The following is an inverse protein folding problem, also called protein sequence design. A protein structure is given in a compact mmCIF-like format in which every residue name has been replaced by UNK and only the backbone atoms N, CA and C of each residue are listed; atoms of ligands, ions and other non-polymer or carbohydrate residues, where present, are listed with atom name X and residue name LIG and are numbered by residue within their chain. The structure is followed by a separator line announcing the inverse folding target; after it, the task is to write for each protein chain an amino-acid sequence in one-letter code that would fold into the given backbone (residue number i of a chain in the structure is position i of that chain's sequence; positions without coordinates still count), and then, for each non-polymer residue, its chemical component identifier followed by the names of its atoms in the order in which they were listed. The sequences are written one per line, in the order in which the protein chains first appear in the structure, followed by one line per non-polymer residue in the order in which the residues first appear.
data_IF_503202647199
#
_entry.id   IF_503202647199
#
_cell.length_a   1.000
_cell.length_b   1.000
_cell.length_c   1.000
_cell.angle_alpha   90.00
_cell.angle_beta   90.00
_cell.angle_gamma   90.00
#
_symmetry.space_group_name_H-M   'P 1'
#
loop_
_entity.id
_entity.type
_entity.pdbx_description
1 polymer ?
#
# COMPACT_ATOMS: atom_id res chain seq x y z
N UNK A 1 -6.44 -12.33 -34.31
CA UNK A 1 -7.69 -11.44 -33.20
C UNK A 1 -6.83 -10.97 -32.08
N UNK A 2 -6.66 -9.79 -32.09
CA UNK A 2 -6.21 -8.83 -30.42
C UNK A 2 -7.12 -9.26 -29.67
N UNK A 3 -7.52 -9.97 -28.83
CA UNK A 3 -7.97 -9.84 -27.61
C UNK A 3 -7.72 -8.57 -27.10
N UNK A 4 -9.46 -7.82 -27.05
CA UNK A 4 -9.30 -6.74 -25.94
C UNK A 4 -8.73 -7.25 -24.76
N UNK A 5 -7.60 -6.87 -24.54
CA UNK A 5 -7.07 -7.51 -22.72
C UNK A 5 -7.76 -6.20 -21.82
N UNK A 6 -9.04 -6.49 -21.54
CA UNK A 6 -9.58 -5.58 -20.39
C UNK A 6 -8.87 -5.90 -19.32
N UNK A 7 -8.47 -4.66 -18.61
CA UNK A 7 -7.85 -4.84 -17.43
C UNK A 7 -8.74 -5.83 -16.12
N UNK A 8 -8.22 -6.74 -16.00
CA UNK A 8 -9.12 -7.62 -14.76
C UNK A 8 -8.13 -7.19 -13.71
N UNK A 9 -8.22 -6.70 -12.35
CA UNK A 9 -7.61 -6.69 -11.38
C UNK A 9 -7.53 -8.18 -10.94
N UNK A 10 -6.46 -8.31 -9.87
CA UNK A 10 -6.34 -9.94 -9.29
C UNK A 10 -7.12 -10.08 -7.75
N UNK A 11 -8.02 -10.78 -7.85
CA UNK A 11 -9.01 -11.21 -6.99
C UNK A 11 -8.92 -12.30 -6.27
N UNK A 12 -10.29 -12.36 -5.27
CA UNK A 12 -9.94 -14.05 -4.47
C UNK A 12 -10.52 -14.91 -5.69
N UNK A 13 -9.99 -16.08 -5.50
CA UNK A 13 -10.28 -17.33 -6.51
C UNK A 13 -11.74 -17.96 -7.03
N UNK A 14 -11.87 -17.67 -7.87
CA UNK A 14 -13.30 -17.80 -8.62
C UNK A 14 -14.07 -18.53 -8.19
N UNK A 15 -13.70 -19.91 -7.63
CA UNK A 15 -14.70 -20.84 -7.03
C UNK A 15 -15.35 -20.00 -5.55
N UNK A 16 -14.52 -19.52 -4.54
CA UNK A 16 -14.82 -18.52 -3.93
C UNK A 16 -16.34 -17.50 -4.09
N UNK A 17 -15.85 -16.74 -5.00
CA UNK A 17 -16.77 -15.92 -5.81
C UNK A 17 -18.02 -16.41 -6.34
N UNK A 18 -18.03 -17.48 -7.00
CA UNK A 18 -19.12 -18.28 -7.44
C UNK A 18 -19.88 -18.74 -6.30
N UNK A 19 -19.52 -19.27 -5.12
CA UNK A 19 -20.24 -19.91 -3.75
C UNK A 19 -20.73 -18.34 -2.81
N UNK A 20 -20.16 -17.53 -3.11
CA UNK A 20 -20.38 -15.82 -3.02
C UNK A 20 -21.60 -15.29 -3.60
N UNK A 21 -21.63 -15.45 -4.84
CA UNK A 21 -22.41 -15.37 -6.17
C UNK A 21 -23.83 -15.77 -5.76
N UNK A 22 -23.95 -17.04 -5.57
CA UNK A 22 -25.05 -18.25 -5.34
C UNK A 22 -25.52 -18.00 -4.37
N UNK A 23 -24.87 -17.47 -2.84
CA UNK A 23 -25.42 -17.38 -1.39
C UNK A 23 -26.54 -16.35 -1.67
N UNK A 24 -25.70 -15.56 -2.49
CA UNK A 24 -26.55 -13.50 -2.72
C UNK A 24 -27.89 -14.30 -3.35
N UNK A 25 -27.54 -14.46 -4.27
CA UNK A 25 -28.55 -15.17 -5.28
C UNK A 25 -29.84 -15.71 -4.48
N UNK A 26 -29.51 -17.06 -3.69
CA UNK A 26 -30.61 -17.59 -3.29
C UNK A 26 -31.04 -16.65 -2.00
N UNK A 27 -30.37 -15.32 -1.02
CA UNK A 27 -30.67 -14.71 -0.22
C UNK A 27 -31.97 -13.98 -0.92
N UNK A 28 -31.58 -13.20 -2.28
CA UNK A 28 -32.18 -12.62 -2.92
C UNK A 28 -34.01 -13.28 -3.39
N UNK A 29 -33.62 -14.71 -3.32
CA UNK A 29 -34.69 -15.22 -3.36
C UNK A 29 -35.62 -15.44 -2.77
N UNK A 30 -34.82 -15.57 -1.22
CA UNK A 30 -36.25 -15.67 -0.04
C UNK A 30 -35.50 -16.69 1.10
N UNK A 31 -34.73 -17.32 0.89
CA UNK A 31 -33.80 -18.39 1.27
C UNK A 31 -32.90 -17.93 2.05
N UNK A 32 -33.63 -18.25 3.39
CA UNK A 32 -33.19 -17.37 4.78
C UNK A 32 -31.68 -17.65 5.87
N UNK A 33 -31.52 -18.74 5.30
CA UNK A 33 -30.37 -20.16 5.79
C UNK A 33 -28.96 -19.95 4.43
N UNK A 34 -29.07 -18.81 3.81
CA UNK A 34 -27.94 -18.74 2.62
C UNK A 34 -26.85 -18.83 2.84
N UNK A 35 -26.29 -17.49 3.61
CA UNK A 35 -25.24 -17.50 4.81
C UNK A 35 -24.64 -18.41 5.18
N UNK A 36 -25.37 -19.31 6.17
CA UNK A 36 -25.14 -20.47 6.62
C UNK A 36 -24.59 -21.15 5.98
N UNK A 37 -25.34 -21.75 4.74
CA UNK A 37 -25.07 -22.72 3.95
C UNK A 37 -23.71 -22.30 2.71
N UNK A 38 -23.22 -21.09 2.80
CA UNK A 38 -22.34 -20.81 2.10
C UNK A 38 -21.29 -20.68 2.84
N UNK A 39 -21.50 -20.43 4.05
CA UNK A 39 -19.96 -20.19 5.02
C UNK A 39 -19.63 -21.84 5.26
N UNK A 40 -20.47 -22.78 4.91
CA UNK A 40 -19.97 -24.31 4.76
C UNK A 40 -19.51 -24.80 3.71
N UNK A 41 -20.10 -24.39 2.24
CA UNK A 41 -19.08 -24.50 1.25
C UNK A 41 -18.03 -23.83 1.33
N UNK A 42 -17.57 -22.47 1.47
CA UNK A 42 -16.34 -21.96 1.82
C UNK A 42 -15.71 -22.41 3.32
N UNK A 43 -15.76 -23.73 3.59
CA UNK A 43 -14.96 -24.06 4.28
C UNK A 43 -13.72 -25.15 3.98
N UNK A 44 -14.07 -24.88 2.79
CA UNK A 44 -12.91 -25.76 2.05
C UNK A 44 -11.85 -24.60 1.65
N UNK A 45 -11.97 -23.52 0.98
CA UNK A 45 -11.36 -21.84 0.65
C UNK A 45 -10.98 -21.47 2.00
N UNK A 46 -11.52 -21.46 3.23
CA UNK A 46 -11.26 -20.39 4.42
C UNK A 46 -10.03 -21.04 5.37
N UNK A 47 -9.40 -20.31 5.19
CA UNK A 47 -7.77 -19.96 5.65
C UNK A 47 -8.30 -19.25 7.29
N UNK A 48 -8.15 -20.86 8.35
CA UNK A 48 -8.30 -19.74 9.55
C UNK A 48 -6.57 -19.14 9.96
N UNK A 49 -6.67 -18.20 10.55
CA UNK A 49 -5.14 -17.19 10.84
C UNK A 49 -5.19 -17.57 12.32
N UNK A 50 -3.85 -17.12 13.13
CA UNK A 50 -3.86 -17.30 14.08
C UNK A 50 -4.01 -16.51 15.25
N UNK A 51 -4.70 -15.63 15.06
CA UNK A 51 -5.90 -14.64 15.58
C UNK A 51 -7.26 -15.02 15.58
N UNK A 52 -7.75 -15.99 14.83
CA UNK A 52 -8.82 -16.56 14.75
C UNK A 52 -9.75 -15.97 13.66
N UNK A 53 -9.29 -14.89 12.39
CA UNK A 53 -9.62 -14.23 11.69
C UNK A 53 -9.35 -15.33 10.64
N UNK A 54 -10.15 -14.85 9.06
CA UNK A 54 -10.02 -16.10 8.21
C UNK A 54 -9.53 -15.07 7.05
N UNK A 55 -8.75 -15.58 6.54
CA UNK A 55 -8.21 -15.44 4.73
C UNK A 55 -8.47 -16.15 3.68
N UNK A 56 -8.59 -15.79 2.60
CA UNK A 56 -8.81 -16.49 1.01
C UNK A 56 -7.36 -16.42 0.22
N UNK A 57 -7.73 -17.10 -0.34
CA UNK A 57 -5.98 -16.87 -1.34
C UNK A 57 -6.91 -16.16 -2.57
N UNK A 58 -6.20 -15.35 -3.07
CA UNK A 58 -5.95 -15.07 -4.25
C UNK A 58 -6.48 -16.06 -5.44
N UNK A 59 -6.66 -15.34 -7.01
CA UNK A 59 -6.36 -15.94 -8.01
C UNK A 59 -5.08 -16.74 -8.27
N UNK A 60 -4.90 -17.42 -9.26
CA UNK A 60 -3.27 -17.86 -9.67
C UNK A 60 -3.29 -16.71 -10.83
N UNK A 61 -1.35 -16.08 -10.55
CA UNK A 61 -0.72 -15.83 -10.71
C UNK A 61 0.80 -15.72 -11.03
N UNK A 62 1.34 -15.99 -12.41
CA UNK A 62 2.63 -17.08 -12.74
C UNK A 62 3.32 -17.95 -11.97
N UNK A 63 2.11 -18.74 -11.71
CA UNK A 63 1.81 -20.18 -11.00
C UNK A 63 2.00 -19.72 -9.45
N UNK A 64 1.44 -18.77 -8.76
CA UNK A 64 2.25 -18.51 -7.64
C UNK A 64 0.65 -17.91 -7.05
N UNK A 65 -0.17 -17.96 -6.12
CA UNK A 65 -1.07 -17.61 -5.34
C UNK A 65 -0.71 -16.53 -4.15
N UNK A 66 -1.42 -15.26 -4.02
CA UNK A 66 -0.79 -14.79 -2.62
C UNK A 66 -2.24 -14.88 -1.76
N UNK A 67 -2.12 -14.73 -0.21
CA UNK A 67 -3.33 -14.58 0.57
C UNK A 67 -3.59 -13.28 1.02
N UNK A 68 -5.10 -12.82 1.11
CA UNK A 68 -5.17 -11.44 1.42
C UNK A 68 -4.30 -10.88 2.83
N UNK A 69 -4.17 -11.72 3.26
CA UNK A 69 -3.55 -11.53 4.89
C UNK A 69 -2.66 -12.71 5.37
N UNK A 70 -2.46 -12.10 6.44
CA UNK A 70 -0.66 -13.20 6.85
C UNK A 70 -1.75 -14.52 7.89
N UNK A 71 -0.77 -15.79 8.06
CA UNK A 71 -1.17 -16.65 8.60
C UNK A 71 -0.98 -16.43 9.68
N UNK A 72 -0.61 -15.35 10.11
CA UNK A 72 -0.20 -15.16 11.57
C UNK A 72 -1.33 -14.64 11.96
N UNK A 73 -2.44 -13.82 11.30
CA UNK A 73 -3.61 -13.10 11.97
C UNK A 73 -3.95 -11.75 11.23
N UNK A 74 -4.93 -11.98 10.18
CA UNK A 74 -5.23 -10.96 9.39
C UNK A 74 -5.97 -9.35 10.39
N UNK A 75 -6.19 -9.75 11.50
CA UNK A 75 -6.72 -8.41 12.84
C UNK A 75 -5.26 -7.60 13.52
N UNK A 76 -4.36 -9.23 14.22
CA UNK A 76 -3.06 -8.21 14.13
C UNK A 76 -2.42 -8.15 13.09
N UNK A 77 -2.30 -8.44 12.21
CA UNK A 77 -1.73 -7.63 10.68
C UNK A 77 -2.03 -6.12 11.04
N UNK A 78 -3.37 -5.99 10.40
CA UNK A 78 -4.01 -4.71 10.71
C UNK A 78 -3.58 -4.02 12.00
N UNK A 79 -3.73 -4.20 12.90
CA UNK A 79 -3.45 -3.31 14.00
C UNK A 79 -1.73 -3.39 13.98
N UNK A 80 -0.68 -3.92 13.87
CA UNK A 80 0.61 -3.89 14.32
C UNK A 80 0.98 -2.85 12.67
N UNK A 81 0.47 -3.24 11.87
CA UNK A 81 1.68 -2.42 10.55
C UNK A 81 0.77 -1.29 10.03
N UNK A 82 -0.87 -1.19 10.36
CA UNK A 82 -1.55 -0.31 10.13
C UNK A 82 -1.86 0.82 10.87
N UNK A 83 -2.65 0.10 11.85
CA UNK A 83 -3.56 1.02 13.38
C UNK A 83 -2.80 1.48 13.93
N UNK A 84 -1.45 0.87 14.54
CA UNK A 84 -0.55 1.07 15.61
C UNK A 84 -0.17 2.25 15.18
N UNK A 85 0.63 2.22 14.04
CA UNK A 85 1.65 3.42 13.47
C UNK A 85 0.98 4.34 12.98
N UNK A 86 -0.58 4.63 12.54
CA UNK A 86 -0.99 5.71 12.22
C UNK A 86 -0.88 6.84 12.92
N UNK A 87 -0.88 6.51 14.66
CA UNK A 87 -0.64 7.81 15.12
C UNK A 87 -2.66 8.65 15.65
N UNK A 88 -3.05 7.34 15.36
CA UNK A 88 -4.69 8.18 15.45
C UNK A 88 -5.00 8.49 17.07
N UNK A 89 -4.38 8.09 17.95
CA UNK A 89 -5.13 8.02 19.35
C UNK A 89 -4.63 9.17 19.75
N UNK A 90 -5.29 10.05 20.61
CA UNK A 90 -5.66 11.42 21.43
C UNK A 90 -6.42 12.38 20.34
N UNK A 91 -6.32 11.89 19.13
CA UNK A 91 -7.32 12.86 17.77
C UNK A 91 -8.91 12.56 17.93
N UNK A 92 -9.74 13.90 18.02
CA UNK A 92 -10.97 14.46 18.35
C UNK A 92 -12.00 13.76 17.10
N UNK A 93 -10.96 13.95 16.07
CA UNK A 93 -11.70 14.18 14.73
C UNK A 93 -10.84 12.74 13.89
N UNK A 94 -11.01 11.82 13.29
CA UNK A 94 -10.13 10.99 12.99
C UNK A 94 -10.29 10.91 11.60
N UNK A 95 -9.96 10.87 10.00
CA UNK A 95 -10.42 10.46 8.69
C UNK A 95 -9.33 9.60 8.23
N UNK A 96 -9.49 8.11 7.90
CA UNK A 96 -9.08 7.08 7.59
C UNK A 96 -9.30 6.82 5.88
N UNK A 97 -8.73 6.50 4.73
CA UNK A 97 -8.54 6.04 3.85
C UNK A 97 -8.26 4.71 3.31
N UNK A 98 -9.03 3.55 3.43
CA UNK A 98 -8.69 1.81 3.41
C UNK A 98 -9.07 1.80 2.17
N UNK A 99 -7.82 1.81 1.49
CA UNK A 99 -7.59 1.01 0.12
C UNK A 99 -7.37 -0.42 -0.10
N UNK A 100 -8.31 -0.96 -0.44
CA UNK A 100 -8.53 -2.67 -0.84
C UNK A 100 -8.85 -3.21 0.38
N UNK A 101 -10.28 -2.30 0.61
CA UNK A 101 -10.66 -2.71 2.49
C UNK A 101 -10.99 -4.33 2.28
N UNK A 102 -10.97 -5.46 0.66
CA UNK A 102 -11.49 -6.59 1.18
C UNK A 102 -12.58 -6.69 1.99
N UNK A 103 -12.26 -7.74 3.14
CA UNK A 103 -13.12 -8.19 4.28
C UNK A 103 -13.50 -7.26 5.39
N UNK A 104 -13.11 -6.05 5.44
CA UNK A 104 -13.29 -5.01 5.99
C UNK A 104 -12.42 -5.22 7.30
N UNK A 105 -11.74 -5.96 7.53
CA UNK A 105 -10.81 -6.22 8.59
C UNK A 105 -10.10 -5.19 9.49
N UNK A 106 -9.56 -4.41 8.13
CA UNK A 106 -8.84 -3.34 8.81
C UNK A 106 -9.29 -1.62 9.30
N UNK A 107 -10.92 -1.67 8.59
CA UNK A 107 -11.35 -0.35 8.83
C UNK A 107 -12.23 -1.42 10.65
N UNK A 108 -12.63 -2.30 11.12
CA UNK A 108 -12.81 -3.16 11.73
C UNK A 108 -11.66 -3.38 13.20
N UNK A 109 -10.59 -2.89 12.90
CA UNK A 109 -9.67 -3.19 13.84
C UNK A 109 -9.13 -1.35 14.09
N UNK A 110 -9.41 -0.56 13.11
CA UNK A 110 -9.45 0.90 13.56
C UNK A 110 -10.35 1.26 14.33
N UNK A 111 -11.46 0.89 14.20
CA UNK A 111 -12.88 1.28 15.26
C UNK A 111 -12.47 0.67 16.50
N UNK A 112 -12.17 -0.83 16.39
CA UNK A 112 -11.67 -1.24 17.60
C UNK A 112 -10.92 -0.57 18.72
N UNK A 113 -10.11 -0.04 18.14
CA UNK A 113 -8.56 0.65 18.47
C UNK A 113 -8.68 1.75 19.51
N UNK A 114 -9.44 2.48 18.24
CA UNK A 114 -9.71 3.73 18.63
C UNK A 114 -10.81 4.08 19.75
N UNK A 115 -11.78 3.35 19.78
CA UNK A 115 -13.18 3.28 20.91
C UNK A 115 -12.51 2.22 22.13
N UNK A 116 -11.15 2.27 22.17
CA UNK A 116 -10.87 1.34 23.69
C UNK A 116 -10.41 2.26 24.45
N UNK A 117 -11.14 2.15 25.68
CA UNK A 117 -11.07 3.76 26.34
C UNK A 117 -9.44 3.65 27.19
N UNK A 118 -8.93 1.89 27.32
CA UNK A 118 -8.05 1.84 27.73
C UNK A 118 -6.29 2.34 27.26
N UNK A 119 -6.61 2.85 26.02
CA UNK A 119 -5.89 3.01 25.25
C UNK A 119 -5.72 4.72 24.62
N UNK A 120 -7.29 4.89 24.36
CA UNK A 120 -7.35 6.22 23.65
C UNK A 120 -7.61 7.35 24.99
N UNK A 121 -7.15 8.65 25.10
CA UNK A 121 -7.80 9.31 26.43
C UNK A 121 -9.09 9.92 25.68
N UNK A 122 -9.33 10.27 24.53
CA UNK A 122 -10.41 10.74 24.02
C UNK A 122 -11.36 10.00 23.81
N UNK A 123 -12.60 10.23 24.41
CA UNK A 123 -14.08 9.15 24.67
C UNK A 123 -15.04 9.16 23.08
N UNK A 124 -15.12 8.38 22.93
CA UNK A 124 -15.93 8.79 21.61
C UNK A 124 -15.60 9.50 20.41
N UNK A 125 -14.39 9.30 20.06
CA UNK A 125 -14.05 9.81 18.64
C UNK A 125 -14.55 9.91 17.87
N UNK A 126 -14.65 10.88 16.57
CA UNK A 126 -15.46 10.78 15.70
C UNK A 126 -14.46 10.16 14.52
N UNK A 127 -15.34 8.86 14.40
CA UNK A 127 -14.19 8.50 13.19
C UNK A 127 -14.73 8.14 11.82
N UNK A 128 -14.52 8.68 10.72
CA UNK A 128 -14.63 8.40 9.44
C UNK A 128 -13.73 7.61 8.30
N UNK A 129 -13.87 6.59 7.95
CA UNK A 129 -13.60 5.70 7.28
C UNK A 129 -13.94 5.61 5.82
N UNK A 130 -12.95 5.96 4.69
CA UNK A 130 -13.44 5.71 2.89
C UNK A 130 -12.92 4.04 2.93
N UNK A 131 -13.90 3.44 2.64
CA UNK A 131 -13.12 1.75 2.41
C UNK A 131 -13.65 1.96 0.66
N UNK A 132 -12.38 1.32 0.28
CA UNK A 132 -12.25 1.34 -1.07
C UNK A 132 -12.08 0.11 -1.76
N UNK A 133 -12.69 -0.56 -2.59
CA UNK A 133 -12.75 -2.28 -2.59
C UNK A 133 -13.37 -2.38 -4.24
N UNK A 134 -12.60 -2.94 -5.30
CA UNK A 134 -12.75 -2.90 -6.51
C UNK A 134 -14.23 -4.14 -6.72
N UNK A 135 -14.18 -5.26 -5.93
CA UNK A 135 -14.99 -6.60 -5.81
C UNK A 135 -16.29 -6.30 -4.98
N UNK A 136 -17.25 -6.10 -5.54
CA UNK A 136 -18.96 -5.92 -4.53
C UNK A 136 -18.74 -7.66 -4.19
N UNK A 137 -18.27 -8.76 -5.19
CA UNK A 137 -18.41 -10.12 -4.10
C UNK A 137 -17.29 -10.25 -2.82
N UNK A 138 -16.00 -9.86 -3.10
CA UNK A 138 -14.97 -9.57 -1.83
C UNK A 138 -15.61 -8.68 -0.51
N UNK A 139 -16.17 -7.66 -0.93
CA UNK A 139 -17.11 -7.09 0.15
C UNK A 139 -17.96 -7.90 0.85
N UNK A 140 -18.58 -8.73 -0.35
CA UNK A 140 -20.30 -9.41 -0.32
C UNK A 140 -19.26 -10.71 0.90
N UNK A 141 -18.19 -11.66 0.11
CA UNK A 141 -18.12 -12.49 1.24
C UNK A 141 -17.68 -11.89 2.60
N UNK A 142 -16.92 -10.85 3.23
CA UNK A 142 -16.53 -10.16 4.26
C UNK A 142 -18.58 -10.79 5.53
N UNK A 143 -19.57 -10.65 5.05
CA UNK A 143 -20.45 -10.76 5.00
C UNK A 143 -20.90 -12.17 5.73
N UNK A 144 -20.32 -13.10 5.11
CA UNK A 144 -20.54 -14.58 5.27
C UNK A 144 -19.82 -15.34 5.92
N UNK A 145 -18.23 -14.68 6.44
CA UNK A 145 -17.41 -15.21 7.47
C UNK A 145 -17.65 -14.50 8.87
N UNK A 146 -17.57 -15.48 9.50
CA UNK A 146 -17.00 -14.92 11.31
C UNK A 146 -16.31 -14.15 11.75
N UNK A 147 -16.18 -13.32 12.05
CA UNK A 147 -15.10 -12.40 12.87
C UNK A 147 -14.88 -12.72 14.69
N UNK A 148 -13.78 -12.64 15.31
CA UNK A 148 -14.14 -12.01 16.39
C UNK A 148 -14.08 -10.72 17.01
N UNK A 149 -13.97 -10.06 16.37
CA UNK A 149 -14.19 -8.59 16.55
C UNK A 149 -15.19 -7.96 16.63
N UNK A 150 -16.44 -7.86 17.51
CA UNK A 150 -16.99 -7.08 17.54
C UNK A 150 -17.57 -5.86 16.88
N UNK A 151 -16.66 -4.96 16.19
CA UNK A 151 -16.53 -3.84 15.73
C UNK A 151 -16.58 -4.43 14.17
N UNK A 152 -16.23 -4.98 13.88
CA UNK A 152 -16.60 -6.12 12.41
C UNK A 152 -17.91 -6.13 12.20
N UNK A 153 -18.98 -6.13 13.17
CA UNK A 153 -20.17 -6.23 12.39
C UNK A 153 -21.35 -4.68 11.86
N UNK A 154 -20.45 -3.64 12.79
CA UNK A 154 -20.24 -2.29 12.33
C UNK A 154 -19.78 -1.88 11.10
N UNK A 155 -18.61 -2.74 10.76
CA UNK A 155 -18.28 -2.94 8.82
C UNK A 155 -18.94 -3.43 8.40
N UNK A 156 -19.69 -4.64 8.65
CA UNK A 156 -20.48 -5.50 7.74
C UNK A 156 -21.76 -4.91 7.73
N UNK A 157 -22.14 -4.28 9.08
CA UNK A 157 -23.65 -3.36 8.06
C UNK A 157 -23.78 -2.10 7.64
N UNK A 158 -22.50 -1.59 7.17
CA UNK A 158 -22.13 -0.96 6.14
C UNK A 158 -21.90 -1.16 4.91
N UNK A 159 -20.56 -2.19 4.59
CA UNK A 159 -21.13 -3.30 3.78
C UNK A 159 -22.49 -3.11 2.86
N UNK A 160 -23.40 -4.01 4.01
CA UNK A 160 -24.58 -4.70 3.63
C UNK A 160 -25.62 -3.51 3.01
N UNK A 161 -25.12 -2.16 3.67
CA UNK A 161 -26.02 -0.98 3.30
C UNK A 161 -25.66 -0.59 1.99
N UNK A 162 -24.16 -0.67 1.92
CA UNK A 162 -23.43 -0.09 0.31
C UNK A 162 -23.92 -1.30 -0.88
N UNK A 163 -24.13 -2.52 -0.48
CA UNK A 163 -24.52 -3.83 -1.17
C UNK A 163 -26.02 -3.15 -1.45
N UNK A 164 -26.82 -3.17 -0.49
CA UNK A 164 -28.15 -2.91 -0.95
C UNK A 164 -28.68 -1.67 -1.95
N UNK A 165 -27.72 -0.64 -1.07
CA UNK A 165 -28.48 0.41 -2.46
C UNK A 165 -28.17 0.66 -3.50
N UNK A 166 -26.68 -0.27 -3.84
CA UNK A 166 -26.52 -0.74 -5.37
C UNK A 166 -27.18 -1.73 -5.87
N UNK A 167 -28.27 -2.25 -5.25
CA UNK A 167 -29.35 -3.46 -5.66
C UNK A 167 -28.69 -4.49 -5.74
N UNK A 168 -27.64 -4.88 -4.97
CA UNK A 168 -26.84 -5.78 -5.36
C UNK A 168 -27.62 -7.47 -4.37
N UNK A 169 -28.07 -6.01 -3.29
CA UNK A 169 -28.45 -7.12 -2.20
C UNK A 169 -30.36 -6.38 -2.34
N UNK A 170 -30.96 -7.39 -2.15
CA UNK A 170 -32.78 -6.78 -1.95
C UNK A 170 -33.80 -6.95 -0.37
N UNK A 171 -32.48 -7.30 0.64
CA UNK A 171 -32.77 -7.51 1.78
C UNK A 171 -31.35 -7.08 2.67
N UNK A 172 -31.93 -6.25 3.85
CA UNK A 172 -30.97 -5.89 4.95
C UNK A 172 -31.02 -7.06 5.98
N UNK A 173 -29.80 -8.13 6.39
CA UNK A 173 -29.91 -8.86 7.31
C UNK A 173 -29.92 -8.19 8.54
N UNK A 174 -28.86 -7.27 8.95
CA UNK A 174 -28.19 -6.65 9.75
C UNK A 174 -28.81 -5.70 10.33
N UNK A 175 -29.52 -6.13 12.11
CA UNK A 175 -30.58 -4.92 12.20
C UNK A 175 -29.64 -3.90 13.24
N UNK A 176 -28.09 -4.04 13.28
CA UNK A 176 -27.53 -3.11 14.16
C UNK A 176 -27.35 -2.03 13.82
N UNK A 177 -27.47 -1.17 14.67
CA UNK A 177 -27.04 0.16 14.03
C UNK A 177 -25.57 0.44 14.00
N UNK A 178 -25.45 1.80 12.84
CA UNK A 178 -23.75 2.38 13.10
C UNK A 178 -24.14 3.23 14.22
N UNK A 179 -23.25 3.61 15.25
CA UNK A 179 -22.76 4.45 16.29
C UNK A 179 -23.05 5.55 15.56
N UNK A 180 -23.33 6.84 16.13
CA UNK A 180 -23.58 7.98 15.64
C UNK A 180 -22.46 9.15 15.37
N UNK A 181 -21.51 8.97 15.87
CA UNK A 181 -20.12 9.20 15.81
C UNK A 181 -18.91 8.44 15.19
N UNK A 182 -19.77 7.48 13.96
CA UNK A 182 -18.55 6.77 13.51
C UNK A 182 -19.56 6.82 11.86
N UNK A 183 -18.77 6.64 10.97
CA UNK A 183 -19.25 7.34 9.69
C UNK A 183 -18.55 6.21 8.72
N UNK A 184 -18.60 5.80 7.95
CA UNK A 184 -18.10 4.44 6.98
C UNK A 184 -18.96 4.49 5.82
N UNK A 185 -18.18 5.25 4.46
CA UNK A 185 -18.52 5.03 3.07
C UNK A 185 -17.72 3.90 2.37
N UNK A 186 -18.69 3.41 2.19
CA UNK A 186 -18.19 2.06 1.21
C UNK A 186 -17.91 2.07 -0.83
N UNK A 187 -17.10 2.40 -1.00
CA UNK A 187 -17.13 3.22 -2.44
C UNK A 187 -16.24 1.22 -3.19
N UNK A 188 -17.34 1.20 -4.05
CA UNK A 188 -17.43 0.34 -5.12
C UNK A 188 -16.31 0.42 -6.45
N UNK A 189 -15.13 0.78 -6.39
CA UNK A 189 -14.77 1.29 -7.78
C UNK A 189 -13.52 0.98 -7.58
N UNK A 190 -12.62 1.11 -8.84
CA UNK A 190 -11.12 1.34 -8.95
C UNK A 190 -10.38 2.40 -8.26
N UNK A 191 -9.67 2.40 -7.25
CA UNK A 191 -8.99 3.29 -6.48
C UNK A 191 -8.53 4.29 -7.20
N UNK A 192 -8.20 3.95 -8.45
CA UNK A 192 -7.35 4.95 -9.21
C UNK A 192 -8.50 5.86 -10.27
N UNK A 193 -9.83 6.02 -9.70
CA UNK A 193 -11.00 6.56 -10.02
C UNK A 193 -11.22 7.50 -9.14
N UNK A 194 -10.28 7.49 -7.87
CA UNK A 194 -10.52 8.41 -6.89
C UNK A 194 -9.77 9.58 -7.21
N UNK A 195 -8.31 9.16 -7.78
CA UNK A 195 -7.23 10.12 -8.20
C UNK A 195 -8.01 10.72 -9.07
N UNK A 196 -8.40 10.01 -10.65
CA UNK A 196 -8.77 10.84 -11.69
C UNK A 196 -9.69 11.75 -11.08
N UNK A 197 -10.50 11.46 -10.70
CA UNK A 197 -12.16 12.14 -9.86
C UNK A 197 -11.32 13.74 -9.19
N UNK A 198 -10.54 13.42 -8.50
CA UNK A 198 -9.39 14.53 -7.85
C UNK A 198 -8.79 15.74 -8.73
N UNK A 199 -7.92 15.09 -10.14
CA UNK A 199 -7.42 15.74 -10.66
C UNK A 199 -8.68 16.94 -11.43
N UNK A 200 -9.72 16.42 -11.82
CA UNK A 200 -10.59 16.93 -12.55
C UNK A 200 -11.43 18.08 -11.60
N UNK A 201 -11.56 18.07 -10.27
CA UNK A 201 -11.41 19.01 -9.80
C UNK A 201 -10.46 20.17 -9.57
N UNK A 202 -9.68 20.08 -10.17
CA UNK A 202 -8.70 21.42 -9.75
C UNK A 202 -8.31 21.97 -11.24
N UNK A 203 -9.06 21.60 -12.25
CA UNK A 203 -9.00 22.34 -13.22
C UNK A 203 -9.99 23.24 -13.33
N UNK A 204 -10.28 24.62 -13.64
CA UNK A 204 -11.41 25.59 -14.11
C UNK A 204 -12.06 25.17 -14.77
N UNK A 205 -13.55 24.87 -14.19
CA UNK A 205 -14.31 24.44 -15.35
C UNK A 205 -14.98 25.45 -16.19
N UNK A 206 -14.06 25.37 -17.38
CA UNK A 206 -14.78 25.91 -18.54
C UNK A 206 -15.88 24.74 -19.20
N UNK A 207 -17.22 25.09 -19.31
CA UNK A 207 -18.29 24.57 -20.27
C UNK A 207 -18.29 23.09 -20.25
N UNK A 208 -18.89 21.86 -19.31
CA UNK A 208 -19.76 21.32 -19.04
C UNK A 208 -20.50 21.09 -18.75
N UNK A 209 -21.71 20.70 -19.34
CA UNK A 209 -23.30 20.53 -19.41
C UNK A 209 -23.14 19.12 -18.90
N UNK A 210 -23.49 18.67 -18.15
CA UNK A 210 -24.83 17.44 -17.73
C UNK A 210 -23.95 16.17 -17.08
N UNK A 211 -24.17 15.73 -16.11
CA UNK A 211 -23.96 14.72 -15.02
C UNK A 211 -23.98 15.15 -13.92
N UNK A 212 -24.55 14.72 -12.93
CA UNK A 212 -24.24 15.27 -11.58
C UNK A 212 -23.73 14.33 -11.07
N UNK A 213 -21.96 14.50 -10.79
CA UNK A 213 -21.21 13.25 -10.27
C UNK A 213 -21.42 13.75 -8.87
N UNK A 214 -21.94 12.85 -7.99
CA UNK A 214 -21.68 12.62 -6.73
C UNK A 214 -20.49 12.94 -6.40
N UNK A 215 -20.64 13.33 -5.60
CA UNK A 215 -19.21 13.51 -4.58
C UNK A 215 -18.70 12.53 -4.21
N UNK A 216 -17.71 11.87 -4.46
CA UNK A 216 -16.93 10.68 -4.66
C UNK A 216 -15.93 10.70 -2.71
N UNK A 217 -16.46 11.90 -2.00
CA UNK A 217 -15.52 11.94 -1.32
C UNK A 217 -17.04 12.59 0.11
N UNK A 218 -17.29 11.72 0.89
CA UNK A 218 -18.51 12.34 1.70
C UNK A 218 -18.32 13.19 2.37
N UNK A 219 -17.34 13.60 2.99
CA UNK A 219 -17.49 14.69 4.17
C UNK A 219 -17.58 16.44 4.02
N UNK A 220 -18.67 16.10 4.49
CA UNK A 220 -19.69 17.61 4.04
C UNK A 220 -18.66 19.27 4.37
N UNK A 221 -17.71 19.26 4.73
CA UNK A 221 -16.83 20.38 4.66
C UNK A 221 -15.46 20.35 3.84
N UNK A 222 -15.34 21.85 2.96
CA UNK A 222 -14.54 21.57 2.05
C UNK A 222 -12.97 21.14 3.05
N UNK A 223 -12.64 21.73 3.82
CA UNK A 223 -11.89 21.68 4.88
C UNK A 223 -11.18 20.46 5.39
N UNK A 224 -12.11 19.48 5.40
CA UNK A 224 -12.11 18.25 5.94
C UNK A 224 -11.83 16.83 4.73
N UNK A 225 -11.10 17.22 3.80
CA UNK A 225 -10.89 16.27 2.27
C UNK A 225 -9.61 15.59 2.67
N UNK A 226 -9.14 15.68 3.87
CA UNK A 226 -7.90 15.24 3.80
C UNK A 226 -7.69 14.06 5.19
N UNK A 227 -6.90 13.14 4.84
CA UNK A 227 -7.12 12.01 5.35
C UNK A 227 -5.82 12.15 6.48
N UNK A 228 -6.27 11.35 7.81
CA UNK A 228 -4.97 11.16 9.17
C UNK A 228 -4.29 9.93 8.61
N UNK A 229 -4.80 9.15 7.80
CA UNK A 229 -4.07 7.99 7.30
C UNK A 229 -4.65 7.31 6.37
N UNK A 230 -3.81 6.75 4.87
CA UNK A 230 -4.15 6.29 4.19
C UNK A 230 -3.99 5.13 4.07
N UNK A 231 -4.16 3.45 3.90
CA UNK A 231 -3.99 2.19 4.65
C UNK A 231 -4.05 1.90 3.13
N UNK A 232 -2.82 1.27 2.42
CA UNK A 232 -2.80 0.96 1.04
C UNK A 232 -2.44 -0.70 1.50
N UNK A 233 -3.62 -1.72 1.36
CA UNK A 233 -3.18 -2.73 1.87
C UNK A 233 -3.53 -3.92 0.10
N UNK A 234 -3.23 -3.36 -1.14
CA UNK A 234 -3.84 -4.27 -1.98
C UNK A 234 -2.87 -5.32 -2.05
N UNK A 235 -2.85 -6.83 -3.18
CA UNK A 235 -1.76 -7.67 -3.01
C UNK A 235 -0.33 -6.77 -3.47
N UNK A 236 0.61 -7.85 -3.15
CA UNK A 236 2.04 -7.63 -3.74
C UNK A 236 2.17 -5.85 -4.65
N UNK A 237 3.33 -5.93 -4.63
CA UNK A 237 3.83 -4.56 -6.08
C UNK A 237 4.01 -5.68 -7.40
N UNK A 238 4.18 -7.02 -6.96
CA UNK A 238 4.58 -7.77 -8.06
C UNK A 238 3.21 -8.30 -9.16
N UNK A 239 2.19 -7.85 -8.24
CA UNK A 239 0.46 -8.65 -8.29
C UNK A 239 -0.30 -7.72 -9.11
N UNK A 240 -0.22 -6.33 -7.94
CA UNK A 240 -0.70 -5.36 -8.05
C UNK A 240 -0.22 -3.69 -8.45
N UNK A 241 0.89 -4.33 -9.42
CA UNK A 241 1.35 -3.22 -9.76
C UNK A 241 1.05 -1.25 -9.60
N UNK A 242 -0.05 -1.69 -10.26
CA UNK A 242 -1.32 0.22 -10.56
C UNK A 242 -1.41 0.70 -9.51
N UNK A 243 -1.66 0.05 -8.51
CA UNK A 243 -2.08 0.53 -6.92
C UNK A 243 -0.46 1.06 -6.26
N UNK A 244 0.66 0.76 -6.61
CA UNK A 244 2.16 0.89 -6.42
C UNK A 244 2.41 1.83 -7.26
N UNK A 245 2.16 2.24 -8.43
CA UNK A 245 2.79 3.39 -9.43
C UNK A 245 2.88 4.37 -8.46
N UNK A 246 4.22 4.76 -9.08
CA UNK A 246 4.31 6.73 -8.49
C UNK A 246 3.29 7.29 -9.10
N UNK A 247 2.14 7.06 -9.87
CA UNK A 247 1.38 8.23 -10.99
C UNK A 247 -0.25 7.79 -9.32
N UNK A 248 -0.37 7.07 -9.21
CA UNK A 248 -1.06 6.37 -8.84
C UNK A 248 -0.85 6.60 -7.30
N UNK A 249 0.32 7.33 -6.46
CA UNK A 249 0.64 7.43 -5.35
C UNK A 249 1.09 8.97 -5.00
N UNK A 250 1.21 9.88 -6.26
CA UNK A 250 1.12 10.98 -7.00
C UNK A 250 -0.25 11.56 -6.50
N UNK A 251 -1.00 10.87 -6.84
CA UNK A 251 -3.05 11.25 -7.07
C UNK A 251 -3.28 11.34 -5.20
N UNK A 252 -2.99 10.35 -4.74
CA UNK A 252 -3.08 10.14 -2.78
C UNK A 252 -2.32 10.92 -2.40
N UNK A 253 -0.64 11.03 -2.65
CA UNK A 253 -0.24 11.71 -1.51
C UNK A 253 -0.81 13.04 -1.16
N UNK A 254 -1.50 13.88 -1.99
CA UNK A 254 -2.11 15.41 -1.45
C UNK A 254 -3.00 15.38 -0.84
N UNK A 255 -3.87 13.99 -0.57
CA UNK A 255 -4.57 13.70 0.56
C UNK A 255 -4.07 13.69 1.57
N UNK A 256 -3.49 13.40 2.08
CA UNK A 256 -2.81 13.31 3.61
C UNK A 256 -2.87 14.61 4.36
N UNK A 257 -3.07 14.64 5.41
CA UNK A 257 -3.14 15.74 6.17
C UNK A 257 -1.45 16.09 6.15
N UNK A 258 -0.91 17.68 6.60
CA UNK A 258 0.35 17.94 6.97
C UNK A 258 1.16 17.07 8.34
N UNK A 259 0.69 16.11 9.01
CA UNK A 259 0.70 15.07 9.92
C UNK A 259 0.10 13.36 9.88
N UNK A 260 -0.07 13.13 8.51
CA UNK A 260 -0.76 12.36 8.00
C UNK A 260 -0.13 11.39 7.54
N UNK A 261 -0.51 10.25 7.67
CA UNK A 261 0.36 8.95 7.45
C UNK A 261 -0.07 7.98 6.43
N UNK A 262 0.99 7.98 5.32
CA UNK A 262 0.46 6.39 4.14
C UNK A 262 1.00 5.58 4.56
N UNK A 263 0.28 3.90 5.15
CA UNK A 263 0.70 3.16 5.32
C UNK A 263 0.70 1.63 4.19
N UNK A 264 1.79 0.88 4.41
CA UNK A 264 1.38 -0.35 3.14
C UNK A 264 2.77 -1.79 4.03
N UNK A 265 2.29 -2.48 3.97
CA UNK A 265 2.78 -3.92 4.19
C UNK A 265 4.34 -3.44 3.30
N UNK A 266 4.28 -3.53 2.66
CA UNK A 266 5.20 -3.45 1.61
C UNK A 266 6.64 -3.03 1.52
N UNK A 267 7.58 -3.38 1.19
CA UNK A 267 9.10 -2.80 1.46
C UNK A 267 10.08 -2.64 -0.05
N UNK A 268 9.36 -2.63 -0.89
CA UNK A 268 9.77 -2.92 -2.05
C UNK A 268 10.31 -0.93 -2.46
N UNK A 269 11.20 -1.77 -2.61
CA UNK A 269 12.42 -0.38 -3.13
C UNK A 269 11.92 0.87 -4.48
N UNK A 270 11.18 -0.20 -5.11
CA UNK A 270 10.27 0.32 -5.97
C UNK A 270 9.00 1.72 -5.19
N UNK A 271 8.73 1.15 -4.70
CA UNK A 271 7.57 1.87 -3.66
C UNK A 271 8.04 2.80 -2.64
N UNK A 272 9.10 2.75 -2.53
CA UNK A 272 9.91 3.64 -1.45
C UNK A 272 10.51 4.70 -1.97
N UNK A 273 11.00 4.50 -3.05
CA UNK A 273 11.37 5.56 -4.00
C UNK A 273 10.66 6.48 -4.55
N UNK A 274 9.51 5.99 -4.89
CA UNK A 274 7.90 6.67 -5.35
C UNK A 274 8.04 7.96 -4.20
N UNK A 275 7.22 7.33 -3.38
CA UNK A 275 7.22 7.93 -2.00
C UNK A 275 8.26 9.17 -1.65
N UNK A 276 9.31 8.73 -1.56
CA UNK A 276 10.40 9.62 -1.93
C UNK A 276 10.72 10.92 -2.66
N UNK A 277 10.23 10.65 -4.03
CA UNK A 277 10.44 11.48 -5.20
C UNK A 277 9.34 12.06 -5.31
N UNK A 278 7.54 11.63 -4.41
CA UNK A 278 6.66 12.82 -4.09
C UNK A 278 7.19 13.46 -2.65
N UNK A 279 8.11 13.95 -2.42
CA UNK A 279 8.68 14.56 -1.54
C UNK A 279 8.18 14.34 -0.15
N UNK A 280 7.32 12.61 0.28
CA UNK A 280 7.57 12.51 1.40
C UNK A 280 8.54 11.91 2.38
N UNK A 281 8.87 12.11 3.72
CA UNK A 281 10.00 11.62 4.49
C UNK A 281 8.96 9.93 5.01
N UNK A 282 9.97 9.05 4.47
CA UNK A 282 9.76 7.43 4.28
C UNK A 282 10.80 6.54 5.68
N UNK A 283 9.88 6.13 6.46
CA UNK A 283 10.41 5.26 7.07
C UNK A 283 10.08 3.41 6.97
N UNK A 284 10.77 2.60 8.29
CA UNK A 284 10.39 1.30 8.05
C UNK A 284 9.41 1.37 8.94
N UNK A 285 8.04 0.62 8.38
CA UNK A 285 6.90 0.19 9.25
C UNK A 285 7.62 -1.54 10.35
N UNK A 286 6.64 -1.74 11.28
CA UNK A 286 6.57 -2.73 12.22
C UNK A 286 6.91 -3.94 11.06
N UNK A 287 7.73 -5.05 11.86
CA UNK A 287 7.57 -6.39 11.23
C UNK A 287 6.51 -7.41 11.61
N UNK A 288 5.71 -7.76 11.41
CA UNK A 288 4.57 -8.68 11.55
C UNK A 288 4.08 -9.77 10.43
N UNK A 289 4.78 -11.20 11.02
CA UNK A 289 4.98 -12.11 10.25
C UNK A 289 5.58 -12.13 8.90
N UNK A 290 5.78 -10.90 8.61
CA UNK A 290 6.67 -10.58 7.01
C UNK A 290 7.97 -9.73 7.38
N UNK A 291 8.81 -9.36 6.55
CA UNK A 291 9.42 -7.83 6.83
C UNK A 291 8.73 -6.68 7.18
N UNK A 292 8.80 -5.41 7.63
CA UNK A 292 8.34 -4.78 8.03
C UNK A 292 8.17 -3.70 6.96
N UNK A 293 7.09 -2.87 7.13
CA UNK A 293 6.21 -2.38 5.64
C UNK A 293 7.10 -1.09 5.33
N UNK A 294 6.17 -0.22 4.88
CA UNK A 294 6.66 1.07 4.77
C UNK A 294 5.84 2.16 5.38
N UNK A 295 6.34 3.08 5.69
CA UNK A 295 5.65 4.36 6.72
C UNK A 295 5.95 5.78 5.87
N UNK A 296 4.85 6.39 5.44
CA UNK A 296 5.52 7.85 4.53
C UNK A 296 4.52 8.77 5.08
N UNK A 297 5.35 10.13 5.37
CA UNK A 297 4.41 11.31 6.15
C UNK A 297 5.03 12.47 5.26
N UNK A 298 4.15 13.32 4.70
CA UNK A 298 4.85 15.06 4.51
C UNK A 298 4.95 15.54 5.75
N UNK A 299 5.40 14.64 6.81
CA UNK A 299 6.50 14.95 8.21
C UNK A 299 7.15 14.09 8.93
N UNK A 300 8.44 14.46 8.52
CA UNK A 300 9.23 14.28 8.95
C UNK A 300 8.98 13.00 10.80
N UNK A 301 8.15 14.26 11.23
CA UNK A 301 8.40 14.18 12.82
C UNK A 301 7.43 12.75 13.18
N UNK A 302 6.79 12.88 12.07
CA UNK A 302 5.91 11.37 12.10
C UNK A 302 6.55 10.09 11.52
N UNK A 303 8.42 10.07 11.45
CA UNK A 303 8.43 8.99 10.84
C UNK A 303 10.06 9.09 11.90
N UNK A 304 9.77 7.63 12.91
CA UNK A 304 10.53 7.44 14.47
C UNK A 304 11.70 6.69 13.83
N UNK A 305 11.00 5.41 12.54
CA UNK A 305 12.16 4.31 12.55
C UNK A 305 12.63 4.42 10.91
N UNK A 306 13.70 5.27 11.17
CA UNK A 306 14.38 5.09 9.46
C UNK A 306 14.35 3.77 8.97
N UNK A 307 14.93 3.97 7.59
CA UNK A 307 15.09 2.80 6.65
C UNK A 307 16.52 2.20 7.28
N UNK A 308 16.65 0.58 7.06
CA UNK A 308 17.65 0.29 6.92
C UNK A 308 18.97 1.66 6.14
N UNK A 309 20.38 0.74 6.17
CA UNK A 309 21.06 1.66 5.54
C UNK A 309 21.23 0.53 4.22
N UNK A 310 20.85 -0.32 4.45
CA UNK A 310 21.51 -1.46 3.30
C UNK A 310 19.84 -1.16 1.97
N UNK A 311 18.74 -1.09 2.78
CA UNK A 311 17.32 -0.66 2.04
C UNK A 311 17.62 0.51 1.59
N UNK A 312 18.12 2.22 2.25
CA UNK A 312 18.13 3.36 1.85
C UNK A 312 19.71 2.92 0.52
N UNK A 313 20.36 2.12 0.16
CA UNK A 313 21.66 1.96 -0.68
C UNK A 313 20.68 0.96 -1.59
N UNK A 314 19.49 0.35 -1.71
CA UNK A 314 19.01 -0.37 -2.82
C UNK A 314 17.93 0.97 -3.18
N UNK A 315 17.42 1.14 -2.54
CA UNK A 315 16.37 2.43 -3.01
C UNK A 315 17.21 3.55 -4.24
N UNK A 316 18.26 3.89 -3.30
CA UNK A 316 18.88 5.26 -4.32
C UNK A 316 19.54 4.95 -5.50
N UNK A 317 20.32 3.53 -5.01
CA UNK A 317 21.61 3.09 -6.32
C UNK A 317 21.07 2.18 -6.58
N UNK A 318 20.26 1.34 -6.99
CA UNK A 318 19.31 0.17 -7.41
C UNK A 318 18.81 0.64 -8.52
N UNK A 319 18.88 -0.51 -9.57
CA UNK A 319 17.33 -0.51 -10.32
C UNK A 319 16.22 -1.31 -9.88
N UNK A 320 16.55 -1.81 -8.68
CA UNK A 320 15.04 -2.15 -8.06
C UNK A 320 14.90 -0.91 -7.65
N UNK A 321 14.98 0.62 -7.03
CA UNK A 321 14.14 1.49 -6.76
C UNK A 321 13.65 2.20 -8.12
N UNK A 322 13.80 1.24 -9.11
CA UNK A 322 13.34 1.96 -10.57
C UNK A 322 11.28 2.10 -10.41
N UNK A 323 10.79 2.63 -10.03
CA UNK A 323 9.12 3.09 -9.99
C UNK A 323 8.42 2.03 -11.31
N UNK A 324 6.95 1.61 -10.45
CA UNK A 324 6.00 1.69 -11.59
C UNK A 324 5.50 2.59 -11.88
N UNK A 325 5.10 2.30 -13.28
CA UNK A 325 4.74 3.59 -13.80
C UNK A 325 3.15 3.44 -14.64
N UNK A 326 1.89 3.88 -14.24
CA UNK A 326 0.90 4.22 -14.84
C UNK A 326 0.48 5.56 -15.29
N UNK A 327 0.91 6.50 -16.14
CA UNK A 327 0.58 7.89 -16.30
C UNK A 327 -0.70 8.00 -16.41
N UNK A 328 -1.90 7.25 -17.19
CA UNK A 328 -3.40 7.40 -17.48
C UNK A 328 -4.01 6.51 -16.57
N UNK A 329 -3.46 5.88 -15.84
CA UNK A 329 -4.10 5.41 -14.48
C UNK A 329 -5.10 4.32 -14.53
N UNK A 330 -5.06 3.58 -16.47
CA UNK A 330 -5.94 2.81 -16.97
C UNK A 330 -4.63 1.22 -17.30
N UNK A 331 -3.49 1.12 -17.60
CA UNK A 331 -2.67 0.22 -17.94
C UNK A 331 -3.26 -1.38 -16.51
N UNK A 332 -3.09 -2.30 -17.67
CA UNK A 332 -2.72 -3.66 -16.48
C UNK A 332 -2.01 -3.93 -15.72
N UNK A 333 -1.62 -4.49 -14.83
CA UNK A 333 -0.89 -4.88 -13.87
C UNK A 333 0.37 -5.43 -14.90
N UNK A 334 0.35 -6.24 -15.99
CA UNK A 334 1.04 -6.71 -17.19
C UNK A 334 1.76 -6.01 -17.41
N UNK A 335 1.23 -4.90 -18.44
CA UNK A 335 1.92 -3.62 -18.70
C UNK A 335 3.00 -2.30 -18.48
N UNK A 336 2.14 -2.60 -17.15
CA UNK A 336 2.95 -1.60 -15.76
C UNK A 336 4.36 -2.79 -15.76
N UNK A 337 4.38 -3.85 -15.13
CA UNK A 337 5.01 -5.11 -14.79
C UNK A 337 6.43 -5.12 -16.25
N UNK A 338 6.11 -5.21 -17.06
CA UNK A 338 6.89 -5.17 -18.48
C UNK A 338 7.20 -3.80 -18.55
N UNK A 339 6.31 -2.79 -18.72
CA UNK A 339 7.77 -1.86 -18.69
C UNK A 339 8.40 -1.03 -17.63
N UNK A 340 7.93 -1.53 -16.47
CA UNK A 340 9.14 -1.36 -14.95
C UNK A 340 10.96 -2.25 -15.81
N UNK A 341 10.40 -3.72 -15.90
CA UNK A 341 11.59 -4.61 -16.33
C UNK A 341 12.82 -4.09 -17.66
N UNK A 342 11.84 -3.58 -18.66
CA UNK A 342 12.10 -2.75 -19.51
C UNK A 342 13.05 -1.42 -18.77
N UNK A 343 12.75 -0.54 -18.10
CA UNK A 343 13.65 0.46 -17.89
C UNK A 343 14.34 0.08 -16.22
N UNK A 344 14.41 -0.82 -15.71
CA UNK A 344 15.19 -1.40 -15.30
C UNK A 344 16.14 -1.87 -15.53
N UNK A 345 16.45 -2.72 -17.06
CA UNK A 345 17.19 -3.09 -17.96
C UNK A 345 17.47 -1.64 -18.03
N UNK A 346 17.56 -1.07 -18.67
CA UNK A 346 18.01 0.59 -19.27
C UNK A 346 18.78 1.35 -18.56
N UNK A 347 18.02 1.26 -16.76
CA UNK A 347 18.90 1.99 -15.74
C UNK A 347 20.10 1.69 -15.49
N UNK A 348 20.19 -0.49 -15.09
CA UNK A 348 21.33 -0.91 -14.76
C UNK A 348 22.56 -0.64 -16.06
N UNK A 349 22.40 -0.78 -17.19
CA UNK A 349 23.27 -0.01 -17.90
C UNK A 349 23.69 1.06 -17.95
N UNK A 350 23.21 2.06 -18.01
CA UNK A 350 22.85 3.42 -17.90
C UNK A 350 23.70 4.36 -16.48
N UNK A 351 22.88 4.17 -15.43
CA UNK A 351 23.25 4.88 -14.26
C UNK A 351 22.53 4.26 -13.13
N UNK A 352 22.36 2.95 -12.76
CA UNK A 352 22.29 2.23 -11.83
C UNK A 352 22.69 1.04 -11.58
N UNK A 353 23.00 0.70 -10.50
CA UNK A 353 23.79 -0.89 -10.01
C UNK A 353 22.79 -1.68 -10.15
N UNK A 354 23.08 -2.63 -10.13
CA UNK A 354 22.37 -4.53 -10.51
C UNK A 354 21.82 -4.28 -9.30
N UNK A 355 20.79 -5.04 -9.10
CA UNK A 355 20.36 -4.97 -7.82
C UNK A 355 20.39 -7.11 -7.79
N UNK A 356 20.36 -7.83 -8.92
CA UNK A 356 20.71 -9.22 -8.52
C UNK A 356 22.17 -9.20 -8.42
N UNK A 357 22.97 -8.71 -8.10
CA UNK A 357 24.49 -8.97 -7.62
C UNK A 357 24.22 -8.12 -5.84
N UNK A 358 22.99 -7.79 -5.93
CA UNK A 358 23.23 -6.58 -4.40
C UNK A 358 24.25 -5.55 -4.55
N UNK A 359 25.12 -5.29 -5.70
CA UNK A 359 26.21 -4.30 -5.36
C UNK A 359 26.10 -2.90 -4.46
N UNK A 360 24.74 -3.00 -4.41
CA UNK A 360 24.64 -1.11 -3.61
C UNK A 360 24.65 -1.48 -2.00
N UNK A 361 24.57 -2.86 -1.74
CA UNK A 361 24.47 -3.39 -0.58
C UNK A 361 25.63 -3.04 -0.43
N UNK A 362 26.83 -3.59 -1.10
CA UNK A 362 28.04 -3.99 -0.21
C UNK A 362 28.89 -2.81 -0.63
N UNK A 363 28.65 -1.55 -1.30
CA UNK A 363 29.59 -0.64 -1.22
C UNK A 363 29.93 -0.04 0.19
N UNK A 364 31.11 -0.11 0.27
CA UNK A 364 31.89 0.68 1.83
C UNK A 364 31.69 -0.85 2.70
N UNK A 365 31.45 -2.45 2.03
CA UNK A 365 31.66 -3.25 2.87
C UNK A 365 32.26 -4.68 2.77
N UNK A 366 33.05 -5.11 3.03
CA UNK A 366 33.64 -6.39 3.37
C UNK A 366 32.84 -8.00 2.95
N UNK A 367 33.50 -8.10 1.43
CA UNK A 367 33.33 -9.31 1.06
C UNK A 367 33.60 -10.42 0.96
N UNK A 368 34.08 -11.22 2.26
CA UNK A 368 34.33 -12.80 2.31
C UNK A 368 34.65 -13.79 1.01
N UNK A 369 33.65 -13.57 0.36
CA UNK A 369 33.09 -14.40 -0.58
C UNK A 369 33.82 -14.29 -2.09
N UNK A 370 34.54 -14.60 -2.53
CA UNK A 370 35.82 -14.42 -3.47
C UNK A 370 34.81 -14.22 -5.14
N UNK A 371 33.96 -15.30 -4.96
CA UNK A 371 33.34 -15.64 -6.29
C UNK A 371 31.56 -14.29 -6.30
N UNK A 372 31.46 -13.60 -5.13
CA UNK A 372 30.29 -12.62 -4.75
C UNK A 372 31.04 -11.40 -4.94
N UNK A 373 32.28 -11.29 -4.30
CA UNK A 373 33.36 -9.92 -4.69
C UNK A 373 32.96 -9.73 -5.89
N UNK A 374 34.02 -11.18 -7.07
CA UNK A 374 34.59 -10.27 -8.11
C UNK A 374 33.26 -9.62 -8.82
N UNK A 375 31.93 -10.40 -8.58
CA UNK A 375 30.81 -10.20 -9.40
C UNK A 375 30.30 -8.81 -9.31
N UNK A 376 30.50 -8.46 -8.04
CA UNK A 376 30.06 -7.08 -7.54
C UNK A 376 30.84 -6.23 -7.79
N UNK A 377 32.72 -6.47 -7.89
CA UNK A 377 33.63 -5.11 -8.48
C UNK A 377 33.43 -5.28 -9.95
N UNK A 378 33.13 -6.51 -10.83
CA UNK A 378 32.78 -6.13 -12.09
C UNK A 378 31.92 -5.47 -12.43
N UNK A 379 31.09 -5.19 -11.58
CA UNK A 379 29.87 -4.25 -11.93
C UNK A 379 30.21 -2.78 -11.08
N UNK A 380 30.64 -2.47 -10.72
CA UNK A 380 31.04 -1.40 -10.13
C UNK A 380 32.08 -0.46 -11.05
N UNK A 381 32.67 -1.55 -11.61
CA UNK A 381 33.87 -0.79 -11.99
C UNK A 381 32.80 -0.48 -13.46
N UNK A 382 32.10 -0.84 -14.42
CA UNK A 382 31.17 -0.45 -15.00
C UNK A 382 31.00 1.55 -15.02
N UNK A 383 31.11 1.64 -13.77
CA UNK A 383 30.33 3.40 -13.14
C UNK A 383 31.51 3.78 -12.31
N UNK A 384 32.91 3.43 -13.04
CA UNK A 384 34.30 3.71 -12.54
C UNK A 384 34.86 3.72 -11.14
N UNK A 385 33.89 2.79 -9.86
CA UNK A 385 34.17 2.43 -9.21
C UNK A 385 35.18 1.16 -8.92
N UNK A 386 35.87 1.31 -8.50
CA UNK A 386 37.36 0.82 -8.66
C UNK A 386 37.38 -0.80 -7.78
N UNK A 387 36.99 0.10 -6.17
CA UNK A 387 37.02 -1.04 -5.24
C UNK A 387 35.69 -0.67 -3.83
N UNK A 388 35.47 -1.95 -3.47
CA UNK A 388 34.28 -1.83 -2.77
C UNK A 388 34.55 -0.53 -1.36
N UNK A 389 35.77 -0.29 -1.12
CA UNK A 389 36.55 1.24 -0.18
C UNK A 389 36.82 1.88 -0.33
N UNK A 390 37.08 2.24 -1.97
CA UNK A 390 37.16 2.96 -3.11
C UNK A 390 36.50 4.59 -2.01
N UNK A 391 38.08 5.71 -2.72
CA UNK A 391 37.16 7.33 -2.48
C UNK A 391 35.58 7.10 -2.58
N UNK A 392 35.28 7.53 -4.26
CA UNK A 392 33.95 6.93 -4.69
C UNK A 392 33.19 6.16 -3.88
N UNK A 393 33.24 5.06 -3.66
CA UNK A 393 32.78 4.25 -2.74
C UNK A 393 32.11 5.06 -1.32
N UNK A 394 33.05 5.62 -0.38
CA UNK A 394 32.94 6.50 0.62
C UNK A 394 32.27 7.53 0.55
N UNK A 395 32.72 8.09 -0.95
CA UNK A 395 31.39 9.09 -1.05
C UNK A 395 30.20 9.13 -1.14
N UNK A 396 29.95 8.35 -2.07
CA UNK A 396 28.41 7.71 -2.20
C UNK A 396 27.55 6.97 -1.01
N UNK A 397 28.23 6.88 -0.33
CA UNK A 397 27.38 6.16 0.90
C UNK A 397 27.76 7.07 2.01
N UNK A 398 28.32 8.17 2.27
CA UNK A 398 28.83 9.46 3.51
C UNK A 398 27.63 9.56 3.76
N UNK A 399 26.61 9.83 2.83
CA UNK A 399 25.09 10.66 3.42
C UNK A 399 24.67 9.58 4.35
N UNK A 400 25.03 8.58 5.03
CA UNK A 400 24.32 7.60 6.29
C UNK A 400 25.18 7.59 7.34
N UNK A 401 26.29 8.08 7.87
CA UNK A 401 27.34 8.31 8.67
C UNK A 401 27.19 9.89 9.26
N UNK A 402 27.23 9.37 10.67
CA UNK A 402 27.21 10.59 11.43
C UNK A 402 28.49 11.68 11.14
N UNK A 403 29.46 11.10 11.04
CA UNK A 403 30.83 11.88 10.68
C UNK A 403 31.05 11.42 8.97
N UNK A 404 31.73 12.64 8.67
CA UNK A 404 31.97 12.69 7.39
C UNK A 404 33.09 11.54 6.69
N UNK A 405 32.67 10.82 6.19
CA UNK A 405 34.01 9.64 5.39
C UNK A 405 34.60 9.44 4.09
N UNK A 406 33.68 10.62 3.37
CA UNK A 406 34.32 10.82 2.22
C UNK A 406 36.11 11.92 2.26
N UNK A 407 36.14 12.96 3.39
CA UNK A 407 36.54 14.16 3.52
C UNK A 407 35.89 15.25 3.34
N UNK A 408 35.14 15.47 2.85
CA UNK A 408 34.53 16.89 2.23
C UNK A 408 33.89 17.46 3.32
N UNK A 409 33.55 17.25 4.33
CA UNK A 409 33.10 17.80 5.31
C UNK A 409 31.50 18.17 5.07
N UNK A 410 31.19 16.83 5.06
CA UNK A 410 29.72 16.75 4.75
C UNK A 410 28.95 16.58 5.61
N UNK A 411 28.01 17.65 6.30
CA UNK A 411 26.83 17.44 6.68
C UNK A 411 26.16 16.42 7.29
N UNK A 412 25.90 15.88 8.54
CA UNK A 412 24.84 14.58 8.89
C UNK A 412 23.68 15.34 8.46
N UNK A 413 22.94 13.59 7.61
CA UNK A 413 21.76 13.89 7.24
C UNK A 413 20.72 12.74 8.13
N UNK A 414 19.72 13.31 8.83
CA UNK A 414 18.75 12.53 10.24
C UNK A 414 18.05 11.70 9.43
N UNK A 415 17.60 11.88 8.47
CA UNK A 415 16.50 11.33 7.66
C UNK A 415 16.79 10.43 6.54
N UNK A 416 16.04 9.02 6.59
CA UNK A 416 15.90 8.30 5.29
C UNK A 416 15.87 9.00 3.67
N UNK A 417 15.06 9.69 3.68
CA UNK A 417 14.68 10.32 2.53
C UNK A 417 15.27 11.33 1.72
N UNK A 418 15.66 12.17 2.62
CA UNK A 418 17.33 13.06 2.11
C UNK A 418 18.04 12.09 1.89
N UNK A 419 18.89 11.45 2.82
CA UNK A 419 19.81 10.27 2.58
C UNK A 419 19.78 9.49 1.18
N UNK A 420 19.00 9.20 0.85
CA UNK A 420 18.56 8.65 -0.67
C UNK A 420 18.63 9.39 -1.28
N UNK A 421 18.21 10.88 -1.84
CA UNK A 421 18.05 11.59 -2.47
C UNK A 421 19.80 12.19 -2.85
N UNK A 422 20.56 12.36 -1.72
CA UNK A 422 21.93 12.39 -1.65
C UNK A 422 22.42 11.32 -2.10
N UNK A 423 22.40 10.29 -1.61
CA UNK A 423 23.55 8.64 -2.34
C UNK A 423 23.03 8.73 -4.01
N UNK A 424 21.99 9.38 -4.35
CA UNK A 424 21.43 8.76 -5.87
C UNK A 424 22.30 9.84 -6.54
N UNK A 425 22.08 11.26 -5.80
CA UNK A 425 22.54 12.17 -6.60
C UNK A 425 24.07 12.01 -6.79
N UNK A 426 25.30 11.58 -5.71
CA UNK A 426 26.34 11.50 -5.71
C UNK A 426 26.81 10.41 -6.77
N UNK A 427 25.89 9.13 -7.01
CA UNK A 427 26.28 8.41 -7.93
C UNK A 427 26.42 8.48 -9.22
N UNK A 428 25.41 9.81 -9.76
CA UNK A 428 24.97 10.50 -10.86
C UNK A 428 26.11 11.15 -10.96
N UNK A 429 27.05 12.12 -10.20
CA UNK A 429 28.04 12.75 -9.74
C UNK A 429 29.42 12.08 -10.63
N UNK A 430 29.47 10.95 -10.26
CA UNK A 430 30.89 9.97 -10.54
C UNK A 430 30.20 9.19 -11.60
N UNK A 431 29.29 8.88 -12.34
CA UNK A 431 28.72 8.23 -13.65
C UNK A 431 29.09 9.85 -14.55
N UNK A 432 28.93 10.92 -14.47
CA UNK A 432 29.09 12.09 -15.76
C UNK A 432 30.20 12.50 -15.50
N UNK A 433 31.01 12.29 -14.55
CA UNK A 433 32.38 12.57 -14.52
C UNK A 433 33.41 11.77 -15.19
N UNK A 434 32.65 10.50 -15.67
CA UNK A 434 33.12 9.71 -16.42
C UNK A 434 33.30 9.62 -18.05
N UNK A 435 31.93 10.44 -18.40
CA UNK A 435 31.67 11.07 -20.20
C UNK A 435 32.48 12.19 -20.43
#
# INVERSE_FOLDING_TARGET
MKDNNVYKPLKVQENVLDIVRECFKNENNGVMDARQVALVELGEFLIETGDGSFTFQSESFDNSSETMHTFHGGLEESLEKYVKPSHLIGKHDVHIMDICSGLGYTAAVCLEYLNDETKNTIKNPNICIEMVEISPLTLAAGLIIPSPLKSHEIVKKAIEDQLFSMGFLKHRMITNEIPANIKLNVHIIDAREIVKNSVLETTPKDHFIGTESEQLIGCSDEQNKKFDAILLVPFSPGVSPELYSIDFLKGISPLLKNDGMLLTYTSSSAVRYSLIELGLYVGEGPSFGRSGGTLASPSKKCIEKPLSSNDERMVALSDAGIPFRDSELNNSGFEIGERRQNERAKARKEYKLASTVKSPVYLFNDINEGRLRRRVLKELKKFGIEDLISEKSKYIVCPQYKECICGDGCEYIDNSSERVIEMEKRLNTIIENQN
#
